data_IF_073336164761
#
_entry.id   IF_073336164761
#
_cell.length_a   1.000
_cell.length_b   1.000
_cell.length_c   1.000
_cell.angle_alpha   90.00
_cell.angle_beta   90.00
_cell.angle_gamma   90.00
#
_symmetry.space_group_name_H-M   'P 1'
#
loop_
_entity.id
_entity.type
_entity.pdbx_description
1 polymer ?
#
# COMPACT_ATOMS: atom_id res chain seq x y z
N UNK A 1 -28.96 -6.74 -3.45
CA UNK A 1 -27.41 -6.19 -4.12
C UNK A 1 -27.44 -5.66 -3.00
N UNK A 2 -26.16 -6.18 -1.96
CA UNK A 2 -25.36 -5.46 -0.97
C UNK A 2 -24.29 -4.79 -1.16
N UNK A 3 -24.63 -3.43 -0.66
CA UNK A 3 -23.39 -2.74 -1.04
C UNK A 3 -22.66 -2.70 0.28
N UNK A 4 -21.23 -3.54 -0.60
CA UNK A 4 -20.27 -4.09 0.49
C UNK A 4 -19.50 -2.26 1.12
N UNK A 5 -19.78 -2.08 2.05
CA UNK A 5 -19.14 -1.06 3.02
C UNK A 5 -17.69 -0.84 2.67
N UNK A 6 -16.79 -0.11 2.26
CA UNK A 6 -15.52 0.17 2.53
C UNK A 6 -14.94 0.80 3.18
N UNK A 7 -14.63 0.13 4.05
CA UNK A 7 -13.68 0.92 4.95
C UNK A 7 -12.04 1.14 4.83
N UNK A 8 -12.06 2.63 4.95
CA UNK A 8 -10.67 3.37 4.55
C UNK A 8 -9.68 2.90 5.68
N UNK A 9 -8.62 2.27 5.74
CA UNK A 9 -7.70 1.96 6.50
C UNK A 9 -6.40 2.65 7.09
N UNK A 10 -5.71 3.48 5.32
CA UNK A 10 -5.25 4.62 5.58
C UNK A 10 -5.18 5.63 4.74
N UNK A 11 -5.12 6.90 5.08
CA UNK A 11 -4.70 8.21 4.06
C UNK A 11 -3.53 8.73 4.28
N UNK A 12 -2.98 8.95 2.78
CA UNK A 12 -1.95 9.54 3.24
C UNK A 12 -2.07 11.38 3.10
N UNK A 13 -2.59 12.07 3.88
CA UNK A 13 -3.28 13.31 4.20
C UNK A 13 -2.03 14.55 3.77
N UNK A 14 -0.71 14.08 4.07
CA UNK A 14 0.29 15.15 3.62
C UNK A 14 0.96 15.19 2.16
N UNK A 15 0.54 14.06 1.23
CA UNK A 15 0.66 13.89 -0.02
C UNK A 15 -0.60 14.99 -1.08
N UNK A 16 -2.09 15.26 -0.41
CA UNK A 16 -3.06 16.28 -0.57
C UNK A 16 -2.47 16.90 0.22
N UNK A 17 -1.84 17.86 0.51
CA UNK A 17 -1.32 19.06 0.95
C UNK A 17 0.19 19.71 0.52
N UNK A 18 0.77 18.78 0.00
CA UNK A 18 1.94 18.95 -0.36
C UNK A 18 1.85 19.25 -1.80
N UNK A 19 1.39 17.83 -2.24
CA UNK A 19 1.20 18.07 -3.72
C UNK A 19 0.07 18.24 -4.55
N UNK A 20 -0.21 19.23 -5.86
CA UNK A 20 -1.33 18.82 -6.34
C UNK A 20 -1.80 17.44 -7.43
N UNK A 21 -2.38 16.87 -6.94
CA UNK A 21 -3.19 15.82 -7.31
C UNK A 21 -3.90 15.80 -9.19
N UNK A 22 -3.02 15.38 -9.78
CA UNK A 22 -3.99 15.49 -11.09
C UNK A 22 -4.76 14.58 -12.43
N UNK A 23 -4.25 13.33 -11.50
CA UNK A 23 -5.02 12.15 -11.82
C UNK A 23 -4.60 11.09 -10.27
N UNK A 24 -5.75 10.07 -10.07
CA UNK A 24 -5.81 8.70 -9.35
C UNK A 24 -6.31 8.22 -10.12
N UNK A 25 -5.41 6.65 -10.19
CA UNK A 25 -5.77 5.24 -10.29
C UNK A 25 -6.05 4.36 -9.24
N UNK A 26 -6.67 3.66 -9.67
CA UNK A 26 -6.91 2.36 -8.56
C UNK A 26 -5.74 0.89 -8.89
N UNK A 27 -5.18 0.21 -7.81
CA UNK A 27 -4.33 -0.23 -7.76
C UNK A 27 -4.85 -2.01 -6.87
N UNK A 28 -4.67 -3.05 -7.15
CA UNK A 28 -4.55 -3.99 -6.09
C UNK A 28 -3.28 -3.92 -5.39
N UNK A 29 -3.04 -4.39 -4.10
CA UNK A 29 -1.19 -4.16 -3.75
C UNK A 29 -1.33 -5.91 -3.27
N UNK A 30 -0.46 -6.62 -3.39
CA UNK A 30 0.26 -7.33 -2.83
C UNK A 30 0.71 -7.76 -1.40
N UNK A 31 -0.22 -8.40 -0.63
CA UNK A 31 -0.17 -8.19 1.13
C UNK A 31 0.01 -9.65 1.41
N UNK A 32 1.26 -9.55 2.61
CA UNK A 32 1.02 -10.76 3.43
C UNK A 32 0.14 -11.23 4.42
N UNK A 33 -0.40 -12.46 4.57
CA UNK A 33 -1.39 -12.84 5.68
C UNK A 33 -1.56 -11.53 7.21
N UNK A 34 0.12 -11.52 7.86
CA UNK A 34 0.35 -10.77 8.89
C UNK A 34 0.27 -9.28 8.61
N UNK A 35 0.93 -8.83 7.18
CA UNK A 35 0.55 -7.38 6.93
C UNK A 35 -1.23 -6.68 6.70
N UNK A 36 -1.82 -7.94 6.30
CA UNK A 36 -3.42 -7.71 6.54
C UNK A 36 -4.20 -7.85 7.41
N UNK A 37 -3.85 -8.37 8.81
CA UNK A 37 -4.24 -8.28 9.70
C UNK A 37 -3.73 -7.01 10.62
N UNK A 38 -2.27 -6.32 10.33
CA UNK A 38 -2.06 -5.20 11.01
C UNK A 38 -3.12 -4.16 10.51
N UNK A 39 -3.25 -3.97 9.02
CA UNK A 39 -3.47 -3.67 8.58
C UNK A 39 -4.99 -2.98 8.86
N UNK A 40 -5.90 -4.30 9.22
CA UNK A 40 -7.48 -4.07 9.88
C UNK A 40 -7.23 -3.96 10.91
N UNK A 41 -6.39 -3.50 12.09
CA UNK A 41 -5.90 -2.69 12.96
C UNK A 41 -5.80 -1.31 12.73
N UNK A 42 -5.46 -1.29 12.22
CA UNK A 42 -5.11 0.43 11.67
C UNK A 42 -3.78 0.73 11.43
N UNK A 43 -2.81 -0.37 12.00
CA UNK A 43 -1.03 -0.42 11.97
C UNK A 43 -0.57 -0.04 10.68
N UNK A 44 -0.53 0.89 9.59
CA UNK A 44 0.00 1.17 8.85
C UNK A 44 0.19 2.62 8.41
N UNK A 45 1.47 3.09 8.16
CA UNK A 45 1.61 4.82 7.81
C UNK A 45 2.04 4.43 5.89
N UNK A 46 1.72 5.34 5.73
CA UNK A 46 2.12 5.59 4.32
C UNK A 46 2.01 7.24 3.76
N UNK A 47 2.69 7.86 5.14
CA UNK A 47 3.14 9.27 4.42
C UNK A 47 4.22 9.52 4.09
N UNK A 48 5.16 8.54 3.91
CA UNK A 48 6.73 8.53 3.57
C UNK A 48 6.72 7.63 2.32
N UNK A 49 5.39 7.24 1.88
CA UNK A 49 5.64 6.11 1.04
C UNK A 49 5.59 6.35 -0.37
N UNK A 50 6.53 6.13 -1.61
CA UNK A 50 6.31 6.35 -3.13
C UNK A 50 6.36 4.94 -3.53
N UNK A 51 5.72 5.39 -4.94
CA UNK A 51 5.78 4.41 -5.93
C UNK A 51 7.10 4.77 -7.09
N UNK A 52 7.46 3.44 -7.18
CA UNK A 52 8.80 3.34 -8.57
C UNK A 52 8.25 2.59 -8.82
N UNK A 53 8.28 2.65 -10.16
CA UNK A 53 8.59 2.08 -11.45
C UNK A 53 9.58 0.69 -11.67
N UNK A 54 9.46 -0.15 -11.97
CA UNK A 54 11.31 -1.28 -11.95
C UNK A 54 10.39 -2.61 -13.14
N UNK A 55 11.23 -2.52 -13.94
CA UNK A 55 10.60 -3.53 -15.18
C UNK A 55 9.10 -3.83 -15.75
N UNK A 56 8.49 -2.78 -15.48
CA UNK A 56 7.38 -2.74 -16.44
C UNK A 56 6.38 -2.67 -15.26
N UNK A 57 7.13 -3.14 -14.03
CA UNK A 57 6.04 -3.32 -12.79
C UNK A 57 5.96 -1.83 -11.68
N UNK A 58 4.85 -2.02 -10.65
CA UNK A 58 4.93 -1.29 -10.45
C UNK A 58 5.18 -1.63 -8.49
N UNK A 59 6.09 -0.96 -7.53
CA UNK A 59 5.95 -1.10 -6.38
C UNK A 59 5.59 -0.02 -5.84
N UNK A 60 5.39 0.04 -4.63
CA UNK A 60 5.04 1.17 -3.14
C UNK A 60 6.11 0.86 -2.08
N UNK A 61 7.04 1.62 -2.29
CA UNK A 61 8.35 1.56 -1.74
C UNK A 61 7.88 2.67 -0.22
N UNK A 62 8.61 2.50 1.00
CA UNK A 62 8.45 3.17 2.10
C UNK A 62 7.56 3.18 3.10
N UNK A 63 6.32 2.20 2.56
CA UNK A 63 5.25 2.03 3.25
C UNK A 63 5.17 1.34 4.60
N UNK A 64 5.16 1.97 5.59
CA UNK A 64 5.69 0.80 7.06
C UNK A 64 4.28 0.37 7.80
N UNK A 65 4.25 -1.20 7.86
CA UNK A 65 3.33 -2.15 8.39
C UNK A 65 3.71 -2.41 9.81
N UNK A 66 3.56 -2.05 10.89
CA UNK A 66 3.78 -2.30 12.26
C UNK A 66 3.22 -3.87 12.48
N UNK A 67 3.57 -4.86 12.08
CA UNK A 67 3.37 -6.05 12.42
C UNK A 67 3.57 -6.27 14.17
N UNK A 68 2.84 -7.07 14.13
CA UNK A 68 2.56 -7.87 15.79
C UNK A 68 4.24 -8.71 16.09
N UNK A 69 4.36 -8.77 17.27
CA UNK A 69 5.85 -9.65 18.09
C UNK A 69 5.81 -10.78 17.39
N UNK A 70 4.21 -11.48 17.87
CA UNK A 70 3.87 -12.73 17.02
C UNK A 70 4.45 -12.87 15.62
N UNK A 71 4.44 -11.96 14.86
CA UNK A 71 4.78 -12.00 13.62
C UNK A 71 6.07 -12.17 13.04
N UNK A 72 7.53 -11.60 14.09
CA UNK A 72 8.56 -12.05 13.84
C UNK A 72 8.82 -13.09 13.83
N UNK A 73 8.61 -14.27 14.19
CA UNK A 73 9.02 -15.73 13.62
C UNK A 73 8.38 -15.77 12.29
N UNK A 74 7.99 -15.06 11.43
CA UNK A 74 7.86 -15.47 10.46
C UNK A 74 8.75 -14.56 9.45
N UNK A 75 9.90 -13.65 9.47
CA UNK A 75 10.92 -12.40 9.26
C UNK A 75 10.55 -11.82 8.35
N UNK A 76 8.92 -11.27 8.46
CA UNK A 76 8.57 -10.31 7.66
C UNK A 76 9.36 -8.86 7.79
N UNK A 77 9.96 -8.35 6.85
CA UNK A 77 10.26 -6.99 6.97
C UNK A 77 9.11 -5.92 7.05
N UNK A 78 8.90 -5.12 7.66
CA UNK A 78 7.52 -4.21 7.92
C UNK A 78 8.10 -2.83 6.68
N UNK A 79 9.20 -2.92 5.96
CA UNK A 79 9.32 -1.94 4.81
C UNK A 79 10.09 -2.93 3.51
N UNK A 80 9.46 -3.89 4.01
CA UNK A 80 9.52 -4.25 2.06
C UNK A 80 8.51 -4.07 0.84
N UNK A 81 8.96 -3.36 0.00
CA UNK A 81 8.61 -3.20 -1.29
C UNK A 81 7.41 -4.02 -1.74
N UNK A 82 6.31 -3.43 -1.73
CA UNK A 82 5.18 -4.15 -2.83
C UNK A 82 4.85 -4.42 -3.92
N UNK A 83 4.50 -5.16 -4.54
CA UNK A 83 3.76 -4.92 -5.60
C UNK A 83 2.73 -4.37 -5.50
N UNK A 84 2.24 -3.56 -6.92
CA UNK A 84 1.36 -2.80 -7.02
C UNK A 84 0.46 -3.90 -8.58
N UNK A 85 -0.97 -4.00 -8.48
CA UNK A 85 -1.48 -4.86 -9.70
C UNK A 85 -2.35 -3.47 -10.47
N UNK A 86 -1.95 -3.54 -11.11
CA UNK A 86 -2.23 -2.12 -12.09
C UNK A 86 -2.65 -3.25 -13.18
N UNK A 87 -3.64 -2.32 -14.55
CA UNK A 87 -3.53 -3.31 -15.89
C UNK A 87 -2.25 -2.56 -16.59
N UNK A 88 -2.09 -3.31 -17.67
CA UNK A 88 -0.73 -2.79 -18.57
C UNK A 88 -0.62 -1.19 -18.99
N UNK A 89 -2.04 -0.98 -19.48
CA UNK A 89 -2.50 0.36 -20.24
C UNK A 89 -2.37 1.18 -19.16
N UNK A 90 -2.35 0.97 -17.64
CA UNK A 90 -2.23 1.99 -16.99
C UNK A 90 -0.70 2.54 -16.14
N UNK A 91 0.23 1.49 -16.74
CA UNK A 91 1.40 1.74 -16.25
C UNK A 91 2.09 2.71 -17.41
N UNK A 92 2.31 3.55 -16.71
CA UNK A 92 2.93 4.62 -17.45
C UNK A 92 4.40 4.04 -17.88
N UNK A 93 4.81 3.84 -19.50
CA UNK A 93 6.04 3.70 -20.24
C UNK A 93 7.13 4.35 -20.33
#
# INVERSE_FOLDING_TARGET
MSATAVKTFALNRKARFSYHIVDTIESGLVLKGSEVKAIREGKINIAESFVLESKGELFLYNALISLRAESKHFGHDPLRWKKLLLHNRQIPT
#
